data_IF_099611943251
#
_entry.id   IF_099611943251
#
_cell.length_a   1.000
_cell.length_b   1.000
_cell.length_c   1.000
_cell.angle_alpha   90.00
_cell.angle_beta   90.00
_cell.angle_gamma   90.00
#
_symmetry.space_group_name_H-M   'P 1'
#
loop_
_entity.id
_entity.type
_entity.pdbx_description
1 polymer ?
#
# COMPACT_ATOMS: atom_id res chain seq x y z
N UNK A 1 26.01 -36.14 25.82
CA UNK A 1 25.52 -34.43 26.48
C UNK A 1 24.03 -34.05 25.69
N UNK A 2 23.12 -33.77 26.97
CA UNK A 2 21.81 -33.94 27.10
C UNK A 2 21.27 -32.90 26.06
N UNK A 3 20.74 -32.98 25.12
CA UNK A 3 19.29 -32.47 24.38
C UNK A 3 18.41 -32.22 26.15
N UNK A 4 18.57 -31.37 26.36
CA UNK A 4 17.47 -31.29 26.74
C UNK A 4 16.59 -30.25 26.53
N UNK A 5 15.04 -30.96 26.16
CA UNK A 5 14.28 -30.00 25.66
C UNK A 5 14.37 -28.78 26.53
N UNK A 6 14.32 -27.66 25.94
CA UNK A 6 13.88 -26.35 26.25
C UNK A 6 11.96 -26.48 27.11
N UNK A 7 11.89 -26.89 28.07
CA UNK A 7 10.39 -27.05 28.23
C UNK A 7 10.27 -26.00 27.59
N UNK A 8 8.50 -26.14 27.17
CA UNK A 8 8.33 -25.49 26.65
C UNK A 8 7.59 -24.00 27.47
N UNK A 9 7.61 -24.22 28.74
CA UNK A 9 7.04 -23.39 29.83
C UNK A 9 8.28 -22.60 30.70
N UNK A 10 9.51 -23.04 30.20
CA UNK A 10 10.60 -22.31 30.54
C UNK A 10 11.21 -21.21 29.47
N UNK A 11 10.56 -21.44 28.36
CA UNK A 11 10.88 -20.39 27.10
C UNK A 11 9.68 -19.34 27.35
N UNK A 12 8.46 -20.01 27.77
CA UNK A 12 7.41 -18.51 28.11
C UNK A 12 8.13 -17.99 29.10
N UNK A 13 8.40 -18.23 30.15
CA UNK A 13 8.91 -17.32 31.70
C UNK A 13 9.84 -17.14 31.77
N UNK A 14 11.16 -17.43 30.73
CA UNK A 14 12.18 -16.75 30.37
C UNK A 14 11.53 -15.27 29.28
N UNK A 15 10.77 -15.25 28.68
CA UNK A 15 10.66 -14.23 27.47
C UNK A 15 9.90 -13.35 28.49
N UNK A 16 8.89 -13.70 29.52
CA UNK A 16 8.33 -12.95 30.95
C UNK A 16 9.12 -12.11 31.35
N UNK A 17 10.21 -12.60 32.13
CA UNK A 17 11.49 -12.21 32.89
C UNK A 17 11.08 -10.95 32.64
N UNK A 18 11.66 -10.37 33.63
CA UNK A 18 11.78 -8.66 33.93
C UNK A 18 13.21 -8.11 33.36
N UNK A 19 14.33 -9.05 33.15
CA UNK A 19 15.54 -8.80 32.56
C UNK A 19 15.58 -9.36 31.07
N UNK A 20 14.27 -9.69 30.45
CA UNK A 20 14.34 -9.45 28.60
C UNK A 20 13.43 -7.82 28.33
N UNK A 21 13.01 -6.89 29.50
CA UNK A 21 12.42 -6.04 28.97
C UNK A 21 13.38 -5.50 27.20
N UNK A 22 14.53 -5.76 27.26
CA UNK A 22 15.03 -5.31 26.25
C UNK A 22 14.73 -5.91 24.67
N UNK A 23 13.88 -7.27 24.49
CA UNK A 23 13.24 -8.30 23.79
C UNK A 23 12.17 -7.28 23.60
N UNK A 24 11.41 -6.92 24.18
CA UNK A 24 10.04 -6.50 23.96
C UNK A 24 10.28 -4.67 23.82
N UNK A 25 11.17 -4.12 24.02
CA UNK A 25 11.49 -2.95 23.31
C UNK A 25 11.91 -2.76 22.36
N UNK A 26 12.19 -3.92 21.77
CA UNK A 26 12.62 -3.98 20.58
C UNK A 26 11.72 -4.64 19.23
N UNK A 27 10.48 -4.48 19.50
CA UNK A 27 9.19 -4.63 18.64
C UNK A 27 8.07 -3.65 19.20
N UNK A 28 7.66 -3.10 17.67
CA UNK A 28 6.71 -2.40 18.38
C UNK A 28 5.56 -3.29 18.62
N UNK A 29 4.37 -3.99 18.39
CA UNK A 29 3.82 -5.20 18.68
C UNK A 29 4.26 -6.26 19.45
N UNK A 30 4.05 -6.95 20.34
CA UNK A 30 4.08 -7.85 20.81
C UNK A 30 3.05 -8.58 21.90
N UNK A 31 1.86 -9.22 21.01
CA UNK A 31 0.62 -9.97 21.69
C UNK A 31 0.96 -11.33 22.14
N UNK A 32 1.06 -12.02 23.28
CA UNK A 32 0.85 -13.27 23.76
C UNK A 32 -0.40 -13.74 24.17
N UNK A 33 -1.13 -14.80 23.37
CA UNK A 33 -2.00 -15.33 23.68
C UNK A 33 -1.81 -16.76 24.25
N UNK A 34 -2.44 -16.84 25.72
CA UNK A 34 -2.07 -18.08 26.59
C UNK A 34 -3.68 -18.74 26.08
N UNK A 35 -3.45 -20.42 25.60
CA UNK A 35 -4.69 -20.75 25.58
C UNK A 35 -4.82 -21.68 26.98
N UNK A 36 -5.76 -21.80 27.66
CA UNK A 36 -6.16 -22.01 28.79
C UNK A 36 -6.31 -23.73 28.16
N UNK A 37 -5.88 -24.68 28.68
CA UNK A 37 -6.27 -26.25 28.63
C UNK A 37 -7.82 -26.40 28.98
N UNK A 38 -8.27 -27.46 28.46
CA UNK A 38 -9.66 -27.93 28.55
C UNK A 38 -11.35 -27.19 28.30
N UNK A 39 -11.43 -27.89 27.63
CA UNK A 39 -12.98 -28.21 27.19
C UNK A 39 -13.29 -28.24 25.73
N UNK A 40 -13.74 -29.12 24.82
CA UNK A 40 -13.79 -29.84 23.64
C UNK A 40 -15.57 -28.68 23.24
N UNK A 41 -15.19 -27.29 23.53
CA UNK A 41 -16.86 -26.82 22.71
C UNK A 41 -15.81 -25.72 21.34
N UNK A 42 -16.75 -26.02 20.46
CA UNK A 42 -16.41 -25.57 19.05
C UNK A 42 -16.37 -23.97 18.98
N UNK A 43 -16.78 -23.01 20.77
CA UNK A 43 -16.77 -21.99 21.08
C UNK A 43 -15.19 -21.36 20.95
N UNK A 44 -14.30 -21.96 21.56
CA UNK A 44 -12.99 -21.47 21.66
C UNK A 44 -12.33 -20.77 20.64
N UNK A 45 -12.74 -22.29 19.25
CA UNK A 45 -11.89 -21.71 17.77
C UNK A 45 -12.26 -20.66 17.52
N UNK A 46 -13.33 -19.93 17.98
CA UNK A 46 -14.04 -19.03 16.71
C UNK A 46 -13.49 -17.68 17.69
N UNK A 47 -13.43 -17.60 19.04
CA UNK A 47 -12.67 -17.05 20.15
C UNK A 47 -11.22 -16.90 19.80
N UNK A 48 -10.28 -18.04 19.40
CA UNK A 48 -9.01 -17.84 19.10
C UNK A 48 -9.25 -17.27 17.53
N UNK A 49 -9.98 -17.82 16.46
CA UNK A 49 -10.05 -17.31 15.37
C UNK A 49 -10.73 -15.51 15.16
N UNK A 50 -11.49 -15.09 15.91
CA UNK A 50 -11.53 -14.03 15.96
C UNK A 50 -10.62 -12.95 16.89
N UNK A 51 -9.53 -13.68 17.90
CA UNK A 51 -8.29 -12.81 18.36
C UNK A 51 -7.11 -12.45 16.91
N UNK A 52 -7.50 -14.03 16.26
CA UNK A 52 -5.81 -13.89 15.47
C UNK A 52 -6.45 -13.03 14.53
N UNK A 53 -7.71 -12.85 14.25
CA UNK A 53 -8.01 -11.91 12.91
C UNK A 53 -7.81 -10.86 13.56
N UNK A 54 -8.29 -9.90 14.55
CA UNK A 54 -8.08 -8.77 14.68
C UNK A 54 -6.76 -8.05 15.11
N UNK A 55 -5.78 -8.98 15.79
CA UNK A 55 -4.46 -8.97 15.88
C UNK A 55 -3.38 -8.23 14.33
N UNK A 56 -4.15 -9.76 13.29
CA UNK A 56 -3.75 -9.69 12.10
C UNK A 56 -3.98 -8.37 11.66
N UNK A 57 -5.08 -7.61 11.78
CA UNK A 57 -5.67 -6.85 11.53
C UNK A 57 -4.99 -5.27 11.55
N UNK A 58 -4.70 -5.42 13.17
CA UNK A 58 -3.85 -4.38 13.56
C UNK A 58 -2.36 -4.10 13.23
N UNK A 59 -1.90 -5.70 13.04
CA UNK A 59 -0.63 -5.32 12.07
C UNK A 59 -0.63 -4.81 10.96
N UNK A 60 -1.82 -5.41 10.53
CA UNK A 60 -1.38 -4.76 8.97
C UNK A 60 -1.61 -3.43 9.00
N UNK A 61 -2.73 -2.80 10.02
CA UNK A 61 -3.10 -0.91 9.99
C UNK A 61 -1.57 -0.95 10.11
N UNK A 62 -0.69 -1.10 11.57
CA UNK A 62 0.23 -0.35 11.92
C UNK A 62 1.77 -0.77 10.64
N UNK A 63 1.47 -1.76 10.17
CA UNK A 63 2.35 -2.02 8.93
C UNK A 63 2.18 -0.78 7.73
N UNK A 64 0.86 -0.92 7.67
CA UNK A 64 0.37 0.07 6.50
C UNK A 64 0.64 1.81 6.66
N UNK A 65 0.39 2.29 7.93
CA UNK A 65 0.73 3.42 9.07
C UNK A 65 2.08 3.49 8.41
N UNK A 66 2.66 2.63 8.86
CA UNK A 66 4.48 2.86 8.61
C UNK A 66 5.12 2.26 7.65
N UNK A 67 4.15 2.13 6.46
CA UNK A 67 4.23 1.76 4.95
C UNK A 67 5.37 0.69 5.04
N UNK A 68 5.53 -0.47 5.82
CA UNK A 68 6.60 -1.66 6.12
C UNK A 68 5.84 -3.22 5.72
N UNK A 69 4.77 -3.24 5.39
CA UNK A 69 3.58 -4.31 4.40
C UNK A 69 4.43 -4.59 3.42
N UNK A 70 5.83 -5.47 3.53
CA UNK A 70 6.40 -6.00 2.54
C UNK A 70 6.40 -7.47 1.97
N UNK A 71 6.04 -8.01 1.20
CA UNK A 71 5.66 -9.22 0.47
C UNK A 71 6.73 -9.86 0.87
N UNK A 72 6.29 -11.49 0.62
CA UNK A 72 7.08 -12.74 1.25
C UNK A 72 8.63 -12.61 0.57
N UNK A 73 8.32 -12.14 -0.88
CA UNK A 73 9.70 -11.92 -1.65
C UNK A 73 10.56 -10.72 -1.14
N UNK A 74 9.85 -9.66 -1.20
CA UNK A 74 10.71 -8.65 -0.12
C UNK A 74 10.98 -9.12 1.30
N UNK A 75 10.51 -9.71 1.84
CA UNK A 75 10.85 -9.99 3.80
C UNK A 75 11.86 -11.27 2.84
N UNK A 76 12.33 -11.80 2.01
CA UNK A 76 13.18 -13.19 1.93
C UNK A 76 14.16 -12.33 1.50
N UNK A 77 14.52 -11.52 0.45
CA UNK A 77 15.55 -10.45 0.48
C UNK A 77 15.74 -9.67 1.91
N UNK A 78 15.13 -9.01 2.24
CA UNK A 78 15.70 -8.34 3.19
C UNK A 78 16.35 -9.15 4.44
N UNK A 79 15.59 -10.18 4.82
CA UNK A 79 16.17 -11.04 5.93
C UNK A 79 17.36 -11.82 5.49
N UNK A 80 18.22 -11.77 4.26
CA UNK A 80 19.09 -12.10 3.87
C UNK A 80 20.54 -10.86 4.17
N UNK A 81 19.57 -9.64 3.60
CA UNK A 81 20.45 -8.56 4.07
C UNK A 81 20.45 -8.03 5.42
N UNK A 82 19.63 -7.99 6.04
CA UNK A 82 19.79 -8.26 7.83
C UNK A 82 20.82 -8.93 8.53
N UNK A 83 20.77 -10.36 8.17
CA UNK A 83 21.97 -11.30 8.76
C UNK A 83 23.16 -10.26 8.07
N UNK A 84 23.47 -10.53 6.96
CA UNK A 84 24.58 -9.83 6.34
C UNK A 84 25.15 -8.73 6.98
N UNK A 85 24.01 -7.66 7.49
CA UNK A 85 24.28 -6.50 8.32
C UNK A 85 24.69 -6.50 9.54
N UNK A 86 24.33 -7.66 10.19
CA UNK A 86 24.27 -8.09 11.35
C UNK A 86 25.77 -8.43 11.96
N UNK A 87 26.45 -9.27 11.15
CA UNK A 87 27.48 -9.74 10.75
C UNK A 87 28.54 -8.47 10.73
N UNK A 88 28.29 -7.55 10.68
CA UNK A 88 29.37 -6.54 10.35
C UNK A 88 28.76 -4.66 11.10
N UNK A 89 27.94 -5.26 11.88
CA UNK A 89 27.34 -4.28 12.85
C UNK A 89 26.28 -4.92 13.58
N UNK A 90 26.15 -5.31 14.60
CA UNK A 90 25.04 -6.36 15.18
C UNK A 90 24.40 -4.78 15.85
N UNK A 91 24.71 -3.56 16.61
CA UNK A 91 23.94 -2.76 17.19
C UNK A 91 23.38 -1.41 16.47
N UNK A 92 23.75 -0.98 15.01
CA UNK A 92 23.22 -0.58 14.44
C UNK A 92 21.90 -0.81 14.32
N UNK A 93 21.24 0.44 13.56
CA UNK A 93 19.91 -0.26 12.92
C UNK A 93 19.92 -0.58 11.45
N UNK A 94 19.19 -1.98 10.81
CA UNK A 94 19.06 -2.31 9.61
C UNK A 94 18.13 -0.98 8.96
N UNK A 95 18.54 -0.44 8.03
CA UNK A 95 18.00 0.50 6.82
C UNK A 95 17.74 0.04 5.57
N UNK A 96 15.74 -0.37 5.45
CA UNK A 96 15.53 -1.11 4.64
C UNK A 96 15.82 -0.83 3.64
N UNK A 97 15.16 0.64 3.60
CA UNK A 97 15.24 1.61 1.59
C UNK A 97 17.54 1.19 1.58
N UNK A 98 18.17 1.70 2.02
CA UNK A 98 19.41 1.68 2.14
C UNK A 98 19.65 0.10 1.16
N UNK A 99 19.20 -0.54 1.95
CA UNK A 99 19.89 -2.13 1.15
C UNK A 99 18.56 -2.22 0.06
N UNK A 100 17.94 -2.02 0.26
CA UNK A 100 16.74 -2.11 -1.02
C UNK A 100 17.66 -1.51 -2.59
N UNK A 101 18.64 -0.51 -2.09
CA UNK A 101 19.15 0.44 -3.30
C UNK A 101 20.53 -0.29 -3.34
N UNK A 102 21.17 -1.84 -2.89
CA UNK A 102 22.38 -1.82 -2.96
C UNK A 102 22.90 -2.34 -4.60
N UNK A 103 22.35 -2.52 -5.23
CA UNK A 103 22.39 -3.21 -6.52
C UNK A 103 22.28 -2.28 -7.74
N UNK A 104 21.84 -0.93 -6.85
CA UNK A 104 21.59 0.71 -7.46
C UNK A 104 21.85 1.76 -6.91
N UNK A 105 22.90 1.11 -5.98
CA UNK A 105 23.28 3.02 -5.29
C UNK A 105 23.92 4.18 -6.07
N UNK A 106 22.68 4.98 -5.51
CA UNK A 106 22.87 6.51 -6.23
C UNK A 106 24.28 6.54 -6.69
N UNK A 107 24.59 6.69 -7.89
CA UNK A 107 25.73 7.09 -8.63
C UNK A 107 25.94 8.62 -8.37
N UNK A 108 27.32 8.87 -8.18
CA UNK A 108 28.22 9.73 -7.66
C UNK A 108 28.08 10.64 -8.69
N UNK A 109 27.47 10.05 -10.05
CA UNK A 109 27.46 11.08 -11.08
C UNK A 109 26.43 12.25 -11.13
N UNK A 110 25.81 11.92 -10.56
CA UNK A 110 24.25 12.51 -10.30
C UNK A 110 24.48 13.96 -9.99
N UNK A 111 25.24 14.43 -9.05
CA UNK A 111 25.42 15.64 -8.71
C UNK A 111 25.54 16.58 -9.53
N UNK A 112 26.91 16.14 -10.46
CA UNK A 112 27.38 16.71 -11.68
C UNK A 112 26.69 16.91 -12.37
N UNK A 113 25.13 15.91 -13.21
CA UNK A 113 24.36 16.49 -13.73
C UNK A 113 23.11 16.88 -13.40
N UNK A 114 23.40 17.15 -11.59
CA UNK A 114 22.11 17.91 -11.28
C UNK A 114 22.59 19.30 -10.81
N UNK A 115 23.74 19.43 -10.88
CA UNK A 115 24.85 20.82 -10.66
C UNK A 115 23.95 21.86 -12.42
N UNK A 116 25.07 20.61 -13.08
CA UNK A 116 24.70 21.58 -14.93
C UNK A 116 23.38 21.68 -15.34
N UNK A 117 22.07 20.96 -14.54
CA UNK A 117 20.79 21.00 -15.06
C UNK A 117 20.32 22.25 -14.47
N UNK A 118 20.64 22.54 -12.88
CA UNK A 118 20.40 23.71 -11.99
C UNK A 118 20.86 24.67 -13.22
N UNK A 119 22.30 25.12 -12.85
CA UNK A 119 23.00 26.07 -13.74
C UNK A 119 22.77 26.60 -14.99
N UNK A 120 22.35 25.34 -15.93
CA UNK A 120 21.96 26.20 -17.42
C UNK A 120 20.41 26.05 -17.05
N UNK A 121 19.30 25.30 -16.22
CA UNK A 121 18.21 25.93 -16.52
C UNK A 121 17.81 26.93 -15.48
N UNK A 122 18.17 27.24 -14.45
CA UNK A 122 17.79 28.76 -13.96
C UNK A 122 19.09 29.83 -14.31
N UNK A 123 20.35 29.78 -14.72
CA UNK A 123 21.18 30.63 -15.10
C UNK A 123 20.59 31.27 -16.33
N UNK A 124 20.45 30.40 -17.23
CA UNK A 124 20.47 30.36 -18.90
C UNK A 124 19.80 30.50 -19.62
N UNK A 125 18.45 29.60 -19.27
CA UNK A 125 17.13 29.36 -19.79
C UNK A 125 15.80 30.29 -18.88
N UNK A 126 16.17 30.34 -17.61
CA UNK A 126 15.24 31.33 -16.74
C UNK A 126 13.82 30.37 -16.48
N UNK A 127 14.11 29.10 -16.50
CA UNK A 127 13.15 28.25 -16.15
C UNK A 127 12.54 28.59 -14.73
N UNK A 128 11.42 28.83 -14.53
CA UNK A 128 10.34 28.72 -13.17
C UNK A 128 11.08 27.49 -12.27
N UNK A 129 11.37 27.99 -10.69
CA UNK A 129 11.72 26.52 -9.98
C UNK A 129 10.33 25.74 -9.76
N UNK A 130 9.53 26.33 -9.86
CA UNK A 130 8.49 25.23 -9.46
C UNK A 130 8.74 23.99 -10.78
N UNK A 131 9.08 24.42 -11.89
CA UNK A 131 9.23 23.55 -12.77
C UNK A 131 10.67 22.87 -13.26
N UNK A 132 11.50 23.82 -12.87
CA UNK A 132 12.75 22.47 -12.41
C UNK A 132 12.41 21.41 -11.34
N UNK A 133 11.29 21.90 -10.21
CA UNK A 133 11.56 21.23 -9.13
C UNK A 133 10.87 19.77 -9.81
N UNK A 134 9.42 19.94 -10.64
CA UNK A 134 8.73 19.13 -10.82
C UNK A 134 9.81 18.07 -12.27
N UNK A 135 10.83 18.38 -12.86
CA UNK A 135 11.39 18.10 -13.68
C UNK A 135 12.29 17.05 -12.54
N UNK A 136 13.28 17.50 -11.81
CA UNK A 136 14.31 16.47 -10.89
C UNK A 136 12.99 15.71 -10.14
N UNK A 137 11.93 16.25 -9.88
CA UNK A 137 11.13 15.12 -8.96
C UNK A 137 10.56 13.89 -9.45
N UNK A 138 10.25 14.04 -11.07
CA UNK A 138 9.99 13.03 -11.76
C UNK A 138 10.76 12.18 -12.33
N UNK A 139 12.49 12.62 -12.62
CA UNK A 139 13.48 11.88 -12.67
C UNK A 139 13.76 10.77 -11.03
N UNK A 140 13.47 11.51 -9.79
CA UNK A 140 13.64 10.95 -8.95
C UNK A 140 12.84 9.60 -8.69
N UNK A 141 11.72 9.93 -9.12
CA UNK A 141 10.56 9.03 -9.01
C UNK A 141 11.01 8.07 -9.66
N UNK A 142 11.05 8.09 -11.24
CA UNK A 142 11.90 6.62 -11.86
C UNK A 142 12.97 6.02 -11.04
N UNK A 143 13.84 6.92 -10.46
CA UNK A 143 15.18 6.20 -10.38
C UNK A 143 14.71 5.45 -9.04
N UNK A 144 13.96 6.15 -8.05
CA UNK A 144 13.53 5.40 -6.50
C UNK A 144 12.55 4.52 -6.68
N UNK A 145 11.89 3.85 -7.49
CA UNK A 145 10.55 3.51 -7.88
C UNK A 145 10.67 2.18 -9.37
N UNK A 146 11.58 1.78 -9.30
CA UNK A 146 12.05 0.72 -10.49
C UNK A 146 11.03 0.08 -10.09
N UNK A 147 10.67 -0.81 -11.64
CA UNK A 147 10.33 -1.91 -11.56
C UNK A 147 9.94 -3.38 -9.96
N UNK A 148 8.89 -3.44 -10.03
CA UNK A 148 8.40 -4.40 -8.62
C UNK A 148 9.28 -4.05 -7.31
N UNK A 149 10.21 -2.46 -6.96
CA UNK A 149 10.09 -2.07 -6.03
C UNK A 149 9.29 -1.75 -4.68
N UNK A 150 9.60 -2.21 -3.72
CA UNK A 150 8.94 -1.90 -2.75
C UNK A 150 8.68 0.00 -2.58
N UNK A 151 7.25 0.44 -2.53
CA UNK A 151 6.68 1.53 -2.17
C UNK A 151 6.81 1.89 -0.99
N UNK A 152 8.00 2.39 -0.73
CA UNK A 152 8.37 3.39 0.50
C UNK A 152 7.98 4.88 0.26
N UNK A 153 7.84 5.45 1.38
CA UNK A 153 7.56 6.51 1.53
C UNK A 153 7.95 7.62 0.83
N UNK A 154 7.48 8.64 -0.35
CA UNK A 154 8.62 9.34 -1.18
C UNK A 154 9.15 10.32 0.16
N UNK A 155 8.78 10.97 1.20
CA UNK A 155 9.51 11.57 1.80
C UNK A 155 10.83 10.81 2.69
N UNK A 156 10.84 10.02 3.05
CA UNK A 156 11.28 9.11 3.71
C UNK A 156 12.56 8.80 2.61
N UNK A 157 11.92 8.63 1.33
CA UNK A 157 12.62 8.16 -0.23
C UNK A 157 14.09 9.58 -0.14
N UNK A 158 12.83 10.52 -0.35
CA UNK A 158 14.03 11.73 -0.86
C UNK A 158 14.50 11.85 0.10
N UNK A 159 14.54 11.97 1.23
CA UNK A 159 15.40 12.68 2.66
C UNK A 159 16.65 11.65 3.09
N UNK A 160 16.01 10.55 2.95
CA UNK A 160 17.39 9.51 3.02
C UNK A 160 18.59 9.64 1.65
N UNK A 161 17.80 9.25 0.47
CA UNK A 161 18.41 9.30 -0.70
C UNK A 161 18.97 10.09 -1.29
N UNK A 162 18.09 11.34 -1.56
CA UNK A 162 18.92 12.39 -2.38
C UNK A 162 18.83 13.57 -1.77
N UNK A 163 18.31 13.88 -0.61
CA UNK A 163 18.72 14.98 0.09
C UNK A 163 19.94 15.87 -0.44
N UNK A 164 21.17 15.16 0.49
CA UNK A 164 22.57 15.20 0.23
C UNK A 164 23.22 15.95 -0.69
N UNK A 165 22.67 14.89 -1.81
CA UNK A 165 22.61 15.11 -3.33
C UNK A 165 22.40 16.53 -3.63
N UNK A 166 20.92 16.42 -3.86
CA UNK A 166 20.49 17.52 -4.67
C UNK A 166 21.03 19.02 -4.08
N UNK A 167 21.19 18.77 -2.76
CA UNK A 167 21.50 20.26 -1.45
C UNK A 167 22.71 20.73 -2.28
N UNK A 168 23.81 19.29 -2.16
CA UNK A 168 25.47 20.07 -2.76
C UNK A 168 24.97 20.31 -4.21
N UNK A 169 24.29 20.02 -5.31
CA UNK A 169 24.37 20.19 -6.23
C UNK A 169 23.51 21.58 -6.47
N UNK A 170 22.57 21.76 -5.98
CA UNK A 170 22.02 23.41 -5.83
C UNK A 170 23.43 24.13 -5.46
N UNK A 171 23.92 24.25 -4.44
CA UNK A 171 25.14 25.06 -3.74
C UNK A 171 26.36 24.98 -4.85
N UNK A 172 26.53 23.86 -5.56
CA UNK A 172 27.63 24.47 -6.56
C UNK A 172 27.20 24.71 -7.64
N UNK A 173 25.66 24.71 -8.23
CA UNK A 173 25.17 25.48 -9.06
C UNK A 173 25.07 26.76 -8.56
N UNK A 174 25.43 27.61 -7.46
CA UNK A 174 25.24 28.95 -6.69
C UNK A 174 24.38 29.68 -6.09
N UNK A 175 23.47 28.37 -5.94
CA UNK A 175 21.74 28.80 -4.98
C UNK A 175 22.59 28.94 -3.67
N UNK A 176 21.80 30.44 -2.94
CA UNK A 176 22.10 30.17 -1.76
C UNK A 176 21.40 29.66 -1.06
N UNK A 177 22.15 29.28 0.33
CA UNK A 177 21.48 28.18 1.17
C UNK A 177 19.82 28.39 1.67
N UNK A 178 19.35 29.64 1.68
CA UNK A 178 17.59 29.45 1.77
C UNK A 178 16.98 29.27 0.64
N UNK A 179 17.30 29.85 -1.11
CA UNK A 179 16.85 29.21 -2.18
C UNK A 179 17.18 27.46 -2.50
N UNK A 180 18.35 26.80 -2.06
CA UNK A 180 18.62 25.27 -2.42
C UNK A 180 17.83 24.74 -1.52
N UNK A 181 17.77 25.60 -0.10
CA UNK A 181 16.55 24.16 0.98
C UNK A 181 15.08 24.58 0.57
N UNK A 182 14.66 25.74 -0.01
CA UNK A 182 13.31 25.95 -0.64
C UNK A 182 12.95 25.42 -2.09
N UNK A 183 14.16 25.33 -2.96
CA UNK A 183 14.06 24.58 -3.77
C UNK A 183 13.81 22.95 -3.46
N UNK A 184 14.85 21.90 -2.92
CA UNK A 184 14.73 21.15 -2.21
C UNK A 184 13.96 20.67 -1.30
N UNK A 185 12.65 21.28 -0.62
CA UNK A 185 11.40 20.92 -0.45
C UNK A 185 10.18 21.11 -1.20
N UNK A 186 10.33 21.97 -2.34
CA UNK A 186 9.95 21.76 -3.28
C UNK A 186 9.84 20.60 -4.31
N UNK A 187 11.13 20.30 -4.71
CA UNK A 187 11.26 18.58 -4.80
C UNK A 187 10.81 17.62 -4.42
N UNK A 188 10.78 17.68 -2.97
CA UNK A 188 10.41 16.49 -2.39
C UNK A 188 8.56 16.59 -2.37
N UNK A 189 7.97 17.65 -1.88
CA UNK A 189 6.84 17.53 -2.14
C UNK A 189 6.18 17.47 -3.68
N UNK A 190 7.03 17.90 -4.81
CA UNK A 190 6.10 17.43 -5.55
C UNK A 190 6.65 15.92 -6.14
N UNK A 191 7.63 15.31 -5.46
CA UNK A 191 7.90 13.74 -6.05
C UNK A 191 6.69 12.78 -4.91
N UNK A 192 5.89 13.27 -3.76
CA UNK A 192 5.30 13.01 -3.06
C UNK A 192 4.01 13.24 -3.71
N UNK A 193 3.56 13.89 -4.57
CA UNK A 193 2.43 14.49 -5.04
C UNK A 193 2.58 13.50 -6.27
N UNK A 194 3.48 13.26 -6.93
CA UNK A 194 3.70 12.65 -8.40
C UNK A 194 3.53 11.09 -7.85
N UNK A 195 4.12 10.68 -6.87
CA UNK A 195 4.32 9.45 -6.18
C UNK A 195 2.86 9.35 -6.11
N UNK A 196 1.94 10.06 -5.38
CA UNK A 196 0.15 10.08 -5.38
C UNK A 196 -0.32 9.19 -6.90
N UNK A 197 0.04 10.29 -7.90
CA UNK A 197 -0.28 9.51 -9.02
C UNK A 197 -0.09 8.22 -9.79
N UNK A 198 0.93 7.37 -9.14
CA UNK A 198 0.82 5.79 -9.54
C UNK A 198 0.37 4.78 -8.69
N UNK A 199 -1.12 5.02 -9.73
CA UNK A 199 -2.42 4.24 -9.25
C UNK A 199 -2.75 2.70 -10.09
N UNK A 200 -2.12 2.66 -11.21
CA UNK A 200 -2.54 1.61 -12.33
C UNK A 200 -1.13 0.93 -12.64
N UNK A 201 -0.65 -0.41 -11.92
CA UNK A 201 0.53 -1.03 -11.61
C UNK A 201 0.27 -2.00 -12.91
N UNK A 202 1.47 -2.22 -13.64
CA UNK A 202 1.48 -2.98 -14.75
C UNK A 202 1.90 -4.35 -15.04
N UNK A 203 2.01 -5.35 -15.34
CA UNK A 203 3.10 -6.36 -15.49
C UNK A 203 4.33 -6.34 -15.42
N UNK A 204 4.90 -5.67 -16.57
CA UNK A 204 6.24 -4.82 -16.70
C UNK A 204 6.88 -4.39 -14.68
N UNK A 205 6.03 -4.13 -13.93
CA UNK A 205 6.37 -3.73 -13.02
C UNK A 205 6.46 -1.49 -13.08
N UNK A 206 6.25 -1.24 -13.70
CA UNK A 206 5.94 -0.13 -13.66
C UNK A 206 4.36 0.78 -13.66
N UNK A 207 4.48 2.06 -13.52
CA UNK A 207 3.01 2.37 -13.16
C UNK A 207 2.59 3.61 -13.82
N UNK A 208 1.27 3.54 -14.28
CA UNK A 208 0.29 4.58 -15.07
C UNK A 208 -0.73 5.36 -14.08
N UNK A 209 -0.22 6.59 -14.34
CA UNK A 209 -1.34 7.67 -13.74
C UNK A 209 -2.72 7.74 -14.71
N UNK A 210 -3.84 8.29 -14.20
CA UNK A 210 -4.89 8.45 -14.86
C UNK A 210 -5.06 9.29 -16.24
N UNK A 211 -4.25 10.40 -16.18
CA UNK A 211 -3.85 11.15 -17.38
C UNK A 211 -3.08 10.49 -18.47
N UNK A 212 -1.92 9.87 -18.01
CA UNK A 212 -1.55 8.94 -18.97
C UNK A 212 -2.25 7.74 -19.29
N UNK A 213 -3.13 7.00 -18.95
CA UNK A 213 -4.53 6.13 -19.68
C UNK A 213 -5.18 6.99 -20.26
N UNK A 214 -5.81 8.17 -19.75
CA UNK A 214 -6.02 8.59 -20.67
C UNK A 214 -6.20 9.40 -22.20
N UNK A 215 -4.16 9.63 -22.02
CA UNK A 215 -3.96 10.03 -23.40
C UNK A 215 -3.58 9.20 -24.23
N UNK A 216 -3.07 8.14 -23.93
CA UNK A 216 -2.51 6.53 -24.15
C UNK A 216 -3.34 5.47 -24.24
N UNK A 217 -4.17 5.09 -24.06
CA UNK A 217 -5.17 4.59 -23.44
C UNK A 217 -6.41 4.26 -24.62
N UNK A 218 -6.65 3.40 -24.98
CA UNK A 218 -8.17 2.89 -25.85
C UNK A 218 -9.08 3.07 -25.00
N UNK A 219 -10.10 3.87 -25.32
CA UNK A 219 -11.40 4.24 -24.72
C UNK A 219 -12.08 3.14 -25.40
N UNK A 220 -13.03 2.46 -24.32
CA UNK A 220 -14.31 1.56 -25.05
C UNK A 220 -15.37 2.31 -25.02
N UNK A 221 -16.06 2.52 -26.72
CA UNK A 221 -17.25 2.87 -27.24
C UNK A 221 -18.57 2.50 -26.56
N UNK A 222 -19.16 3.82 -25.86
CA UNK A 222 -20.38 3.21 -24.94
C UNK A 222 -19.92 3.23 -23.51
N UNK A 223 -18.89 2.92 -23.20
CA UNK A 223 -18.31 3.73 -22.09
C UNK A 223 -17.43 4.12 -21.84
N UNK A 224 -17.69 5.22 -21.18
CA UNK A 224 -16.93 6.95 -20.49
C UNK A 224 -16.14 6.95 -19.72
N UNK A 225 -15.83 5.79 -18.77
CA UNK A 225 -14.74 5.53 -17.85
C UNK A 225 -14.18 4.22 -18.11
N UNK A 226 -14.00 3.51 -18.91
CA UNK A 226 -12.94 2.56 -19.12
C UNK A 226 -11.97 2.58 -20.24
N UNK A 227 -10.67 2.27 -19.77
CA UNK A 227 -9.57 2.46 -20.79
C UNK A 227 -8.98 1.27 -20.87
N UNK A 228 -8.29 0.19 -22.09
CA UNK A 228 -8.04 -0.49 -22.25
C UNK A 228 -5.96 0.07 -22.48
N UNK A 229 -4.92 -0.55 -21.76
CA UNK A 229 -3.93 0.04 -22.11
C UNK A 229 -3.10 -1.21 -23.18
N UNK A 230 -3.17 -1.25 -23.97
CA UNK A 230 -1.60 -1.90 -24.79
C UNK A 230 -1.25 -2.66 -24.39
N UNK A 231 -0.02 -1.00 -23.61
CA UNK A 231 1.76 -1.41 -23.50
C UNK A 231 2.23 -0.39 -22.95
N UNK A 232 2.97 -0.57 -22.34
CA UNK A 232 3.42 0.16 -21.07
C UNK A 232 4.43 1.32 -22.03
N UNK A 233 3.74 2.64 -21.41
CA UNK A 233 4.36 3.83 -21.95
C UNK A 233 5.69 4.08 -21.83
N UNK A 234 6.57 3.53 -20.56
CA UNK A 234 7.57 3.48 -20.32
C UNK A 234 8.42 2.17 -21.38
N UNK A 235 8.21 0.97 -21.02
CA UNK A 235 9.39 0.14 -21.27
C UNK A 235 9.07 -0.01 -22.92
N UNK A 236 7.66 -0.36 -23.31
CA UNK A 236 6.77 -0.85 -24.16
C UNK A 236 6.28 -1.65 -24.49
N UNK A 237 6.72 -2.99 -23.41
CA UNK A 237 6.08 -4.45 -22.77
C UNK A 237 4.74 -4.59 -22.88
N UNK A 238 4.27 -5.14 -23.94
CA UNK A 238 2.71 -5.93 -24.38
C UNK A 238 2.13 -5.82 -23.07
N UNK A 239 0.77 -5.21 -22.94
CA UNK A 239 -0.35 -5.36 -21.91
C UNK A 239 -1.64 -5.59 -21.89
N UNK A 240 -2.56 -5.95 -21.53
CA UNK A 240 -3.85 -5.96 -21.65
C UNK A 240 -4.20 -5.89 -20.97
N UNK A 241 -4.51 -4.70 -19.89
CA UNK A 241 -5.12 -4.21 -18.66
C UNK A 241 -6.32 -2.92 -18.92
N UNK A 242 -7.45 -3.47 -18.03
CA UNK A 242 -8.68 -2.92 -18.49
C UNK A 242 -8.58 -1.95 -17.16
N UNK A 243 -8.55 -0.61 -17.44
CA UNK A 243 -8.58 0.25 -16.39
C UNK A 243 -10.09 0.94 -16.35
N UNK A 244 -10.46 1.50 -14.95
CA UNK A 244 -11.59 2.08 -15.13
C UNK A 244 -11.03 3.17 -13.98
N UNK A 245 -11.31 4.49 -14.60
CA UNK A 245 -11.34 5.56 -14.15
C UNK A 245 -12.55 6.76 -13.73
N UNK A 246 -13.07 6.50 -11.91
CA UNK A 246 -13.67 7.29 -11.75
C UNK A 246 -13.99 8.51 -12.59
N UNK A 247 -14.88 9.41 -13.17
CA UNK A 247 -15.78 10.20 -14.10
C UNK A 247 -15.47 11.24 -13.26
N UNK A 248 -14.68 12.71 -13.09
CA UNK A 248 -14.70 13.42 -12.40
C UNK A 248 -16.18 14.18 -12.14
N UNK A 249 -16.94 13.94 -12.86
CA UNK A 249 -18.26 14.46 -12.40
C UNK A 249 -19.00 13.25 -11.20
N UNK A 250 -18.64 12.36 -11.02
CA UNK A 250 -19.27 11.04 -9.73
C UNK A 250 -18.74 11.82 -8.69
N UNK A 251 -19.46 12.42 -7.86
CA UNK A 251 -19.65 12.72 -6.77
C UNK A 251 -19.07 11.25 -5.60
N UNK A 252 -18.26 11.39 -4.42
CA UNK A 252 -18.59 10.15 -3.70
C UNK A 252 -19.63 9.73 -2.96
N UNK A 253 -20.07 8.27 -3.98
CA UNK A 253 -20.68 7.45 -3.05
C UNK A 253 -20.71 6.31 -1.99
N UNK A 254 -21.17 6.60 -0.83
CA UNK A 254 -20.51 5.94 0.54
C UNK A 254 -22.53 5.22 0.39
N UNK A 255 -21.76 3.38 0.68
CA UNK A 255 -23.02 2.98 0.91
C UNK A 255 -22.51 2.08 2.45
N UNK A 256 -23.97 2.97 3.43
CA UNK A 256 -23.53 2.28 4.39
C UNK A 256 -25.11 1.33 5.05
N UNK A 257 -24.72 0.08 5.59
CA UNK A 257 -25.37 -0.98 5.97
C UNK A 257 -25.75 -0.94 7.14
N UNK A 258 -26.69 -0.68 8.24
CA UNK A 258 -26.29 -0.64 9.12
C UNK A 258 -27.13 -1.60 9.87
N UNK A 259 -27.42 -2.04 10.94
CA UNK A 259 -27.91 -3.02 11.91
C UNK A 259 -29.35 -2.76 11.96
N UNK A 260 -30.60 -3.42 11.24
CA UNK A 260 -31.83 -3.73 10.94
C UNK A 260 -31.77 -4.61 11.77
N UNK A 261 -33.07 -4.74 12.90
CA UNK A 261 -33.58 -5.71 13.76
C UNK A 261 -33.70 -6.74 12.88
N UNK A 262 -33.16 -8.66 13.10
CA UNK A 262 -33.23 -9.63 12.95
C UNK A 262 -33.33 -9.69 11.36
N UNK A 263 -33.72 -8.75 10.47
CA UNK A 263 -34.18 -8.86 9.13
C UNK A 263 -33.07 -8.50 8.34
N UNK A 264 -32.10 -9.29 8.30
CA UNK A 264 -31.16 -9.08 7.27
C UNK A 264 -30.96 -8.80 5.84
N UNK A 265 -32.19 -9.66 5.42
CA UNK A 265 -32.86 -9.51 4.16
C UNK A 265 -32.90 -8.26 3.55
N UNK A 266 -33.57 -7.54 4.31
CA UNK A 266 -34.11 -6.11 4.17
C UNK A 266 -33.00 -5.16 3.10
N UNK A 267 -31.86 -4.64 3.72
CA UNK A 267 -31.05 -4.16 2.90
C UNK A 267 -30.64 -5.06 1.57
N UNK A 268 -30.31 -6.11 1.75
CA UNK A 268 -29.95 -7.16 0.50
C UNK A 268 -31.23 -6.51 -0.46
N UNK A 269 -32.57 -6.91 -0.27
CA UNK A 269 -33.58 -6.76 -1.14
C UNK A 269 -33.70 -5.52 -1.48
N UNK A 270 -33.22 -4.43 -0.75
CA UNK A 270 -33.23 -3.00 -1.51
C UNK A 270 -31.75 -2.92 -2.55
N UNK A 271 -30.69 -3.67 -2.01
CA UNK A 271 -29.55 -4.03 -3.05
C UNK A 271 -29.88 -4.65 -4.32
N UNK A 272 -30.89 -5.53 -4.45
CA UNK A 272 -31.66 -6.47 -5.37
C UNK A 272 -32.13 -5.09 -6.35
N UNK A 273 -32.94 -3.93 -5.70
CA UNK A 273 -34.43 -3.43 -6.22
C UNK A 273 -33.29 -2.46 -7.02
N UNK A 274 -32.07 -1.99 -6.32
CA UNK A 274 -31.41 -0.98 -7.26
C UNK A 274 -30.32 -1.72 -8.29
N UNK A 275 -29.92 -2.58 -7.53
CA UNK A 275 -29.24 -3.51 -9.47
C UNK A 275 -30.42 -3.64 -10.50
N UNK A 276 -31.45 -3.94 -10.14
CA UNK A 276 -32.52 -4.12 -11.17
C UNK A 276 -32.52 -3.25 -11.82
N UNK A 277 -33.08 -1.60 -11.24
CA UNK A 277 -32.79 -0.56 -11.58
C UNK A 277 -32.04 0.05 -12.64
N UNK A 278 -30.74 -0.43 -12.32
CA UNK A 278 -29.36 0.02 -12.97
C UNK A 278 -29.32 -1.06 -14.57
N UNK A 279 -29.91 -2.14 -13.93
CA UNK A 279 -29.94 -3.26 -14.93
C UNK A 279 -28.65 -4.25 -15.02
N UNK A 280 -28.14 -4.98 -16.48
CA UNK A 280 -26.83 -6.04 -16.38
C UNK A 280 -25.74 -5.58 -16.16
N UNK A 281 -25.93 -4.33 -17.45
CA UNK A 281 -24.94 -3.58 -17.80
C UNK A 281 -24.07 -2.75 -17.08
N UNK A 282 -24.69 -2.41 -15.90
CA UNK A 282 -24.00 -1.43 -14.64
C UNK A 282 -24.16 -2.10 -13.20
N UNK A 283 -23.04 -2.41 -12.73
CA UNK A 283 -22.80 -3.10 -11.29
C UNK A 283 -23.20 -2.10 -10.27
N UNK A 284 -23.78 -2.17 -9.52
CA UNK A 284 -24.10 -1.49 -8.15
C UNK A 284 -23.07 -0.66 -7.62
N UNK A 285 -22.33 -1.25 -7.26
CA UNK A 285 -21.07 -1.27 -6.76
C UNK A 285 -19.99 -0.46 -7.10
N UNK A 286 -19.59 -0.71 -8.37
CA UNK A 286 -19.10 0.13 -9.56
C UNK A 286 -19.75 1.48 -9.21
N UNK A 287 -20.27 1.71 -8.62
CA UNK A 287 -21.01 3.22 -8.09
C UNK A 287 -20.39 3.56 -6.54
N UNK A 288 -20.09 2.59 -6.01
CA UNK A 288 -19.91 2.82 -4.49
C UNK A 288 -18.40 2.94 -4.53
N UNK A 289 -17.78 4.48 -4.09
CA UNK A 289 -16.43 4.28 -3.69
C UNK A 289 -15.95 3.71 -2.21
N UNK A 290 -17.00 3.74 -1.51
CA UNK A 290 -16.79 3.05 0.02
C UNK A 290 -18.50 2.68 0.76
N UNK A 291 -17.72 1.01 1.24
CA UNK A 291 -18.84 0.20 1.70
C UNK A 291 -18.77 0.18 2.99
N UNK A 292 -19.64 0.52 4.22
CA UNK A 292 -20.10 0.69 5.24
C UNK A 292 -20.41 -0.36 5.56
N UNK A 293 -20.22 -1.26 6.59
CA UNK A 293 -21.16 -2.03 7.42
C UNK A 293 -21.51 -2.81 8.78
N UNK A 294 -21.95 -2.88 9.91
CA UNK A 294 -21.79 -2.98 10.57
C UNK A 294 -22.80 -4.30 11.45
N UNK A 295 -22.19 -5.23 12.51
CA UNK A 295 -22.45 -6.62 12.07
C UNK A 295 -22.86 -6.99 10.90
N UNK A 296 -23.79 -7.16 10.70
CA UNK A 296 -24.82 -8.49 9.63
C UNK A 296 -24.61 -7.53 8.67
N UNK A 297 -24.62 -6.22 8.19
CA UNK A 297 -24.33 -5.21 7.13
C UNK A 297 -22.97 -5.10 6.65
N UNK A 298 -21.79 -5.93 7.85
CA UNK A 298 -20.39 -6.05 7.55
C UNK A 298 -20.28 -7.26 6.66
N UNK A 299 -20.81 -8.86 6.62
CA UNK A 299 -21.36 -9.53 5.80
C UNK A 299 -21.37 -9.31 4.80
N UNK A 300 -22.28 -8.34 4.53
CA UNK A 300 -23.05 -8.54 3.19
C UNK A 300 -21.96 -7.32 2.30
N UNK A 301 -21.92 -6.77 2.93
CA UNK A 301 -20.49 -5.23 2.21
C UNK A 301 -19.43 -6.53 1.92
N UNK A 302 -18.97 -7.11 2.89
CA UNK A 302 -17.73 -7.73 2.29
C UNK A 302 -18.24 -8.88 1.05
N UNK A 303 -19.23 -10.11 1.50
CA UNK A 303 -19.65 -10.61 0.09
C UNK A 303 -20.28 -10.21 -0.95
N UNK A 304 -20.59 -8.34 -0.81
CA UNK A 304 -20.55 -8.32 -2.53
C UNK A 304 -19.80 -7.94 -2.81
N UNK A 305 -18.56 -7.37 -2.24
CA UNK A 305 -17.44 -7.15 -2.51
C UNK A 305 -16.36 -8.16 -2.93
N UNK A 306 -16.13 -9.15 -3.30
CA UNK A 306 -15.40 -10.18 -3.44
C UNK A 306 -15.86 -10.63 -4.93
N UNK A 307 -15.25 -11.21 -5.77
CA UNK A 307 -15.49 -11.43 -7.15
C UNK A 307 -16.00 -12.80 -7.17
N UNK A 308 -16.48 -13.32 -5.66
CA UNK A 308 -17.45 -14.62 -5.19
C UNK A 308 -19.06 -15.13 -5.58
N UNK A 309 -19.29 -13.77 -4.81
CA UNK A 309 -20.79 -13.61 -4.78
C UNK A 309 -21.27 -12.19 -5.70
N UNK A 310 -22.21 -12.40 -6.27
CA UNK A 310 -23.24 -11.53 -6.78
C UNK A 310 -24.53 -10.77 -5.78
N UNK A 311 -25.03 -10.09 -5.65
CA UNK A 311 -25.87 -9.85 -4.75
C UNK A 311 -26.96 -10.47 -4.73
N UNK A 312 -27.62 -11.36 -5.73
CA UNK A 312 -28.89 -12.28 -5.32
C UNK A 312 -28.12 -13.32 -4.75
N UNK A 313 -26.62 -14.13 -4.89
CA UNK A 313 -25.90 -15.12 -4.50
C UNK A 313 -25.72 -15.10 -2.86
N UNK A 314 -25.46 -13.80 -2.51
CA UNK A 314 -25.07 -13.06 -1.29
C UNK A 314 -26.58 -12.67 -0.79
N UNK A 315 -27.94 -12.83 -1.02
CA UNK A 315 -29.06 -12.87 -0.51
C UNK A 315 -29.58 -14.66 -0.21
N UNK A 316 -29.16 -15.36 -1.35
CA UNK A 316 -29.40 -17.08 -1.03
C UNK A 316 -28.54 -17.05 -0.06
N UNK A 317 -27.22 -17.12 0.02
CA UNK A 317 -26.72 -16.91 1.08
C UNK A 317 -26.92 -17.01 2.22
N UNK A 318 -27.38 -16.01 2.63
CA UNK A 318 -27.91 -15.33 4.21
C UNK A 318 -29.76 -16.32 4.46
N UNK A 319 -30.40 -16.29 3.47
CA UNK A 319 -31.75 -17.21 3.43
C UNK A 319 -31.38 -18.48 4.16
N UNK A 320 -29.96 -19.00 3.25
CA UNK A 320 -29.93 -20.71 3.92
C UNK A 320 -29.32 -20.42 5.22
N UNK A 321 -28.52 -19.70 5.17
CA UNK A 321 -28.23 -19.41 6.72
C UNK A 321 -28.99 -19.70 8.10
N UNK A 322 -29.57 -18.75 7.52
CA UNK A 322 -31.17 -17.93 8.18
C UNK A 322 -31.77 -19.30 8.75
N UNK A 323 -32.15 -19.95 7.70
CA UNK A 323 -32.77 -21.42 7.48
C UNK A 323 -31.99 -22.45 8.47
N UNK A 324 -31.15 -22.42 8.17
CA UNK A 324 -30.07 -23.39 9.25
C UNK A 324 -30.18 -23.14 10.97
N UNK A 325 -30.44 -21.55 11.35
CA UNK A 325 -30.35 -21.27 12.64
C UNK A 325 -31.42 -21.04 13.59
N UNK A 326 -32.55 -21.62 12.24
CA UNK A 326 -34.13 -21.59 13.20
C UNK A 326 -34.53 -23.21 13.40
N UNK A 327 -33.62 -24.36 13.70
CA UNK A 327 -33.48 -25.57 13.96
C UNK A 327 -32.77 -25.87 14.74
#
# INVERSE_FOLDING_TARGET
>A
MTWQMLDETDLLLDLLHPENDCLFSSFTHIKILCLQEVSLANTHYVDLECNIVEELHMICQDQKANQVSFSAVHLNVFFHDALQHMTKDCLGSFNFLQSSRRANAANRSSVSHLQVFFTKGAAQLHVCYNKLASYVSSTILMDAYPPHMYKFCPHTVFHTLYWNTVYSALQQASFSHTSAKLLSQCIENDLAELFKLMKHPLPCGHSMCNTCVQIHGEGITGIYSEFVTQKCIICQDPVSLKIWIKPHTAEPCVLSIERGSSCVIIPIQILCLLQKHLGPNLLLFIMVDFNIGTSSGGYIVLNINTDEYNIEETKDFFVHLFGKVSQ
#
